data_IF_673939918637
#
_entry.id   IF_673939918637
#
_cell.length_a   1.000
_cell.length_b   1.000
_cell.length_c   1.000
_cell.angle_alpha   90.00
_cell.angle_beta   90.00
_cell.angle_gamma   90.00
#
_symmetry.space_group_name_H-M   'P 1'
#
loop_
_entity.id
_entity.type
_entity.pdbx_description
1 polymer ?
#
# COMPACT_ATOMS: atom_id res chain seq x y z
N UNK A 1 4.22 16.21 -8.43
CA UNK A 1 5.13 14.44 -7.90
C UNK A 1 6.40 14.74 -7.28
N UNK A 2 6.68 13.78 -6.44
CA UNK A 2 7.68 13.83 -6.07
C UNK A 2 8.28 12.17 -5.89
N UNK A 3 9.61 11.61 -6.37
CA UNK A 3 10.45 10.60 -6.01
C UNK A 3 10.92 10.68 -4.31
N UNK A 4 10.43 9.46 -3.36
CA UNK A 4 11.15 9.73 -1.86
C UNK A 4 11.66 7.93 -1.63
N UNK A 5 12.68 8.20 -1.47
CA UNK A 5 13.53 6.82 -0.79
C UNK A 5 13.74 6.83 0.62
N UNK A 6 13.14 5.73 1.25
CA UNK A 6 13.82 5.69 2.83
C UNK A 6 14.96 4.71 3.08
N UNK A 7 16.21 5.31 2.67
CA UNK A 7 17.49 4.36 3.14
C UNK A 7 17.81 4.26 4.48
N UNK A 8 18.91 3.45 4.82
CA UNK A 8 19.07 2.94 6.18
C UNK A 8 19.55 1.94 6.26
N UNK A 9 20.20 1.34 7.65
CA UNK A 9 21.06 -0.36 7.46
C UNK A 9 19.69 -1.06 7.91
N UNK A 10 20.16 -2.25 7.76
CA UNK A 10 18.76 -3.49 8.01
C UNK A 10 18.59 -3.09 10.02
N UNK A 11 17.34 -3.28 10.28
CA UNK A 11 16.67 -2.82 11.47
C UNK A 11 16.82 -1.28 11.81
N UNK A 12 16.98 -0.72 11.12
CA UNK A 12 16.50 0.81 11.31
C UNK A 12 15.02 1.54 11.16
N UNK A 13 13.98 0.53 11.08
CA UNK A 13 12.58 0.83 10.64
C UNK A 13 11.52 0.72 9.88
N UNK A 14 12.86 1.20 8.26
CA UNK A 14 11.90 1.59 7.39
C UNK A 14 10.66 0.50 7.23
N UNK A 15 11.02 -0.85 7.02
CA UNK A 15 9.91 -1.44 6.76
C UNK A 15 8.41 -1.55 7.39
N UNK A 16 9.09 -1.10 9.26
CA UNK A 16 7.96 -1.15 9.88
C UNK A 16 7.25 0.24 9.86
N UNK A 17 7.85 1.63 9.24
CA UNK A 17 7.38 2.54 9.05
C UNK A 17 6.34 2.76 7.75
N UNK A 18 7.14 1.77 6.66
CA UNK A 18 5.95 2.24 5.19
C UNK A 18 4.66 0.94 6.16
N UNK A 19 4.61 0.00 6.52
CA UNK A 19 3.75 -0.97 7.17
C UNK A 19 2.62 0.14 7.84
N UNK A 20 3.72 0.77 8.67
CA UNK A 20 2.53 1.62 9.25
C UNK A 20 1.72 3.11 8.38
N UNK A 21 2.75 3.19 7.42
CA UNK A 21 1.82 4.23 6.61
C UNK A 21 0.67 3.73 5.64
N UNK A 22 1.01 2.17 5.37
CA UNK A 22 -0.09 1.60 4.68
C UNK A 22 -1.31 0.76 5.20
N UNK A 23 -1.17 0.55 6.39
CA UNK A 23 -2.15 0.42 7.78
C UNK A 23 -2.31 -1.19 7.89
N UNK A 24 -0.68 -1.44 7.56
CA UNK A 24 -0.47 -3.31 7.80
C UNK A 24 -0.17 -3.32 9.52
N UNK A 25 0.54 -2.57 10.15
CA UNK A 25 0.79 -2.09 11.37
C UNK A 25 0.16 -0.84 11.88
N UNK A 26 -0.26 -1.29 13.23
CA UNK A 26 -0.68 0.07 13.88
C UNK A 26 0.49 0.60 14.68
N UNK A 27 0.64 2.26 14.38
CA UNK A 27 2.03 2.73 15.00
C UNK A 27 1.28 2.73 16.76
N UNK A 28 2.45 2.44 17.85
CA UNK A 28 2.52 3.03 19.35
C UNK A 28 1.77 3.82 19.59
N UNK A 29 2.60 4.82 18.82
CA UNK A 29 2.17 6.41 19.78
C UNK A 29 2.77 7.51 18.01
N UNK A 30 2.26 8.58 18.46
CA UNK A 30 2.35 9.54 17.48
C UNK A 30 1.74 9.81 16.09
N UNK A 31 1.90 10.42 15.19
CA UNK A 31 1.16 11.20 14.37
C UNK A 31 1.24 10.72 13.08
N UNK A 32 0.90 10.37 12.05
CA UNK A 32 1.07 10.48 10.36
C UNK A 32 0.29 10.74 9.37
N UNK A 33 0.34 11.27 8.64
CA UNK A 33 -1.15 11.51 7.78
C UNK A 33 -0.71 11.45 5.89
N UNK A 34 -1.61 10.54 5.83
CA UNK A 34 -1.72 10.37 3.90
C UNK A 34 -2.96 10.92 3.06
N UNK A 35 -2.22 12.15 2.27
CA UNK A 35 -3.04 13.12 1.82
C UNK A 35 -4.00 13.40 3.00
N UNK A 36 -3.88 14.10 3.97
CA UNK A 36 -4.58 14.50 4.73
C UNK A 36 -4.90 13.99 5.95
N UNK A 37 -5.69 12.54 5.48
CA UNK A 37 -5.89 11.53 6.12
C UNK A 37 -5.32 10.44 7.13
N UNK A 38 -5.45 10.43 8.40
CA UNK A 38 -4.94 9.88 9.44
C UNK A 38 -4.79 8.49 9.63
N UNK A 39 -3.56 8.02 10.07
CA UNK A 39 -3.80 6.46 9.92
C UNK A 39 -3.64 5.91 10.86
N UNK A 40 -4.23 6.21 11.94
CA UNK A 40 -5.26 5.43 13.14
C UNK A 40 -6.53 5.68 12.98
N UNK A 41 -7.09 6.50 12.16
CA UNK A 41 -8.64 6.92 12.18
C UNK A 41 -9.21 7.09 10.82
N UNK A 42 -8.21 6.94 9.57
CA UNK A 42 -9.29 7.01 8.19
C UNK A 42 -8.60 6.09 7.59
N UNK A 43 -7.89 5.04 8.05
CA UNK A 43 -7.04 3.79 7.04
C UNK A 43 -7.91 3.58 5.76
N UNK A 44 -9.55 3.46 5.56
CA UNK A 44 -10.67 2.71 4.58
C UNK A 44 -10.20 3.99 3.46
N UNK A 45 -10.38 5.27 3.48
CA UNK A 45 -9.75 6.34 2.25
C UNK A 45 -8.31 6.43 1.95
N UNK A 46 -7.55 6.05 3.57
CA UNK A 46 -6.13 6.01 2.62
C UNK A 46 -5.72 4.66 1.77
N UNK A 47 -6.14 3.47 1.83
CA UNK A 47 -6.11 2.28 1.09
C UNK A 47 -6.95 2.17 -0.63
N UNK A 48 -8.31 3.50 -0.59
CA UNK A 48 -8.34 3.99 -1.69
C UNK A 48 -7.71 4.30 -2.60
N UNK A 49 -6.57 5.44 -1.60
CA UNK A 49 -5.39 5.92 -2.32
C UNK A 49 -3.93 5.64 -2.73
N UNK A 50 -3.44 4.51 -1.85
CA UNK A 50 -2.31 4.17 -2.00
C UNK A 50 -2.57 2.97 -2.67
N UNK A 51 -1.27 2.72 -4.06
CA UNK A 51 -1.04 1.39 -4.42
C UNK A 51 0.05 0.63 -3.36
N UNK A 52 0.12 -0.47 -3.38
CA UNK A 52 1.11 -1.27 -2.37
C UNK A 52 1.80 -2.68 -3.24
N UNK A 53 3.26 -2.29 -3.78
CA UNK A 53 3.77 -3.59 -4.09
C UNK A 53 4.86 -4.35 -2.75
N UNK A 54 4.68 -5.17 -2.29
CA UNK A 54 4.52 -6.03 -1.16
C UNK A 54 6.29 -6.37 -1.62
N UNK A 55 7.41 -6.99 -0.27
CA UNK A 55 7.96 -7.33 -0.55
C UNK A 55 8.26 -8.56 -1.31
N UNK A 56 7.12 -9.39 -1.57
CA UNK A 56 7.27 -10.79 -2.24
C UNK A 56 5.72 -10.08 -2.87
N UNK A 57 6.06 -10.31 -4.33
CA UNK A 57 5.02 -9.53 -5.09
C UNK A 57 3.78 -10.85 -5.06
N UNK A 58 2.72 -10.38 -4.75
CA UNK A 58 1.37 -10.96 -4.64
C UNK A 58 0.57 -11.64 -6.24
N UNK A 59 1.30 -12.25 -6.90
CA UNK A 59 0.78 -12.68 -8.31
C UNK A 59 0.83 -14.23 -8.17
N UNK A 60 -0.56 -14.53 -8.91
CA UNK A 60 -1.13 -15.48 -9.14
C UNK A 60 -0.59 -15.96 -10.02
N UNK A 61 0.20 -17.58 -9.69
CA UNK A 61 0.84 -18.16 -10.79
C UNK A 61 -0.04 -19.33 -11.67
N UNK A 62 -1.26 -19.49 -11.32
CA UNK A 62 -2.28 -20.20 -12.15
C UNK A 62 -2.90 -19.00 -13.14
N UNK A 63 -2.83 -17.42 -12.99
CA UNK A 63 -3.08 -16.67 -13.86
C UNK A 63 -2.19 -16.03 -15.22
N UNK A 64 -2.29 -15.66 -16.01
CA UNK A 64 -1.49 -14.34 -17.05
C UNK A 64 -1.58 -13.82 -16.85
N UNK A 65 -0.72 -12.76 -16.97
CA UNK A 65 -0.12 -11.41 -16.82
C UNK A 65 -1.12 -10.83 -16.74
N UNK A 66 -2.36 -10.85 -17.69
CA UNK A 66 -3.23 -10.17 -18.33
C UNK A 66 -4.56 -10.18 -17.04
N UNK A 67 -4.44 -11.87 -16.66
CA UNK A 67 -5.27 -11.86 -15.68
C UNK A 67 -5.19 -11.66 -14.50
N UNK A 68 -4.29 -11.41 -14.18
CA UNK A 68 -3.58 -10.60 -12.90
C UNK A 68 -3.92 -9.36 -12.32
N UNK A 69 -3.73 -8.56 -13.37
CA UNK A 69 -4.01 -7.32 -13.60
C UNK A 69 -5.73 -6.91 -14.00
N UNK A 70 -6.59 -7.86 -14.28
CA UNK A 70 -7.99 -7.62 -14.86
C UNK A 70 -8.40 -8.18 -12.74
N UNK A 71 -7.75 -9.33 -12.56
CA UNK A 71 -8.36 -9.58 -11.12
C UNK A 71 -7.85 -8.51 -10.03
N UNK A 72 -6.92 -7.74 -10.65
CA UNK A 72 -6.37 -6.85 -9.08
C UNK A 72 -7.54 -5.39 -8.91
N UNK A 73 -7.45 -4.97 -10.47
CA UNK A 73 -8.44 -3.63 -10.83
C UNK A 73 -9.48 -4.32 -10.13
N UNK A 74 -10.13 -5.16 -10.41
CA UNK A 74 -11.77 -5.87 -10.19
C UNK A 74 -11.72 -6.10 -8.31
N UNK A 75 -10.57 -6.18 -7.94
CA UNK A 75 -10.24 -5.87 -6.14
C UNK A 75 -10.42 -4.67 -5.41
N UNK A 76 -9.77 -3.93 -6.41
CA UNK A 76 -9.91 -2.40 -6.46
C UNK A 76 -11.03 -1.69 -6.70
N UNK A 77 -11.97 -2.92 -7.33
CA UNK A 77 -13.17 -1.73 -7.49
C UNK A 77 -12.77 -0.56 -9.24
N UNK A 78 -11.97 -0.89 -9.83
CA UNK A 78 -11.89 -0.27 -10.93
C UNK A 78 -12.95 0.01 -12.00
N UNK A 79 -13.14 0.72 -12.38
CA UNK A 79 -14.16 1.13 -13.36
C UNK A 79 -13.70 0.23 -14.59
N UNK A 80 -14.36 -0.67 -15.52
CA UNK A 80 -14.17 -1.31 -16.53
C UNK A 80 -14.68 -0.15 -17.95
N UNK A 81 -13.96 -0.32 -18.64
CA UNK A 81 -13.97 0.68 -19.86
C UNK A 81 -14.77 -0.47 -20.55
N UNK A 82 -16.09 0.02 -20.67
CA UNK A 82 -17.54 -0.55 -21.66
C UNK A 82 -17.05 -0.18 -23.05
#
# INVERSE_FOLDING_TARGET
>A
GELFGFLGPNGAGKTTTIQMLIGLLKPTDGTALVNGYDIHEDLPNIKELIGVCPQEPAVFKHLSGKENIALFGNLHLMPKDE
#
